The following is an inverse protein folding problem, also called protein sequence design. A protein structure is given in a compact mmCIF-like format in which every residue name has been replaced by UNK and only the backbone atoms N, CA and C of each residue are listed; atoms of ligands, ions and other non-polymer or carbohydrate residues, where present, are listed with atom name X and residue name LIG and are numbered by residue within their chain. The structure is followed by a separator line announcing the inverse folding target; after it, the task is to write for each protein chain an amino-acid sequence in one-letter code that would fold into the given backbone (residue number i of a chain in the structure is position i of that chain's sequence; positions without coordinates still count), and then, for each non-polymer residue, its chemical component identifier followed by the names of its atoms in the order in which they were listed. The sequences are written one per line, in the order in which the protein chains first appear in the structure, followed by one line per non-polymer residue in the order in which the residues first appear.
data_IF_949055428473
#
_entry.id   IF_949055428473
#
_cell.length_a   1.000
_cell.length_b   1.000
_cell.length_c   1.000
_cell.angle_alpha   90.00
_cell.angle_beta   90.00
_cell.angle_gamma   90.00
#
_symmetry.space_group_name_H-M   'P 1'
#
loop_
_entity.id
_entity.type
_entity.pdbx_description
1 polymer ?
#
# COMPACT_ATOMS: atom_id res chain seq x y z
N UNK A 1 -17.86 5.04 8.45
CA UNK A 1 -18.21 3.47 8.13
C UNK A 1 -19.37 4.08 6.86
N UNK A 2 -19.19 3.68 5.63
CA UNK A 2 -20.53 3.76 4.65
C UNK A 2 -20.58 2.84 4.30
N UNK A 3 -22.11 1.83 4.50
CA UNK A 3 -22.16 0.66 4.34
C UNK A 3 -23.88 0.84 3.88
N UNK A 4 -24.12 0.89 2.77
CA UNK A 4 -25.39 1.43 1.99
C UNK A 4 -25.61 -0.33 1.69
N UNK A 5 -26.47 -1.15 2.59
CA UNK A 5 -26.58 -2.98 2.39
C UNK A 5 -27.41 -2.65 1.19
N UNK A 6 -27.43 -3.33 -0.08
CA UNK A 6 -28.62 -4.10 -0.69
C UNK A 6 -27.68 -5.17 -1.86
N UNK A 7 -28.09 -6.51 -1.58
CA UNK A 7 -28.27 -7.44 -2.87
C UNK A 7 -26.74 -8.25 -2.96
N UNK A 8 -26.42 -9.48 -2.39
CA UNK A 8 -25.65 -10.81 -2.49
C UNK A 8 -24.40 -10.57 -2.64
N UNK A 9 -23.37 -11.41 -1.98
CA UNK A 9 -22.13 -11.37 -1.66
C UNK A 9 -21.29 -10.92 -2.60
N UNK A 10 -21.43 -9.67 -3.06
CA UNK A 10 -20.39 -9.48 -3.65
C UNK A 10 -19.05 -8.39 -3.21
N UNK A 11 -17.96 -8.67 -3.99
CA UNK A 11 -16.73 -8.18 -3.43
C UNK A 11 -16.41 -6.79 -4.27
N UNK A 12 -17.70 -5.94 -3.45
CA UNK A 12 -17.78 -4.93 -3.93
C UNK A 12 -17.53 -3.47 -3.44
N UNK A 13 -16.67 -3.59 -2.65
CA UNK A 13 -16.38 -1.99 -2.20
C UNK A 13 -15.24 -1.35 -2.52
N UNK A 14 -15.61 -0.05 -1.98
CA UNK A 14 -15.00 1.24 -3.06
C UNK A 14 -14.14 1.40 -2.52
N UNK A 15 -13.70 1.61 -0.96
CA UNK A 15 -12.74 1.73 -0.48
C UNK A 15 -12.49 1.10 0.66
N UNK A 16 -11.28 1.05 1.44
CA UNK A 16 -10.68 0.51 2.58
C UNK A 16 -9.98 1.28 3.94
N UNK A 17 -10.34 1.62 5.01
CA UNK A 17 -8.99 1.84 5.91
C UNK A 17 -9.02 0.61 6.61
N UNK A 18 -7.15 0.30 6.73
CA UNK A 18 -7.27 -0.56 7.76
C UNK A 18 -5.71 -0.75 8.05
N UNK A 19 -5.53 -2.02 8.26
CA UNK A 19 -3.83 -2.67 8.29
C UNK A 19 -3.42 -2.49 6.88
N UNK A 20 -1.79 -2.73 7.12
CA UNK A 20 -1.07 -2.68 5.52
C UNK A 20 -0.98 -4.27 5.23
N UNK A 21 -1.62 -3.62 3.83
CA UNK A 21 -1.81 -5.25 2.50
C UNK A 21 -0.83 -5.82 2.52
N UNK A 22 -0.43 -7.19 1.95
CA UNK A 22 0.58 -7.56 2.22
C UNK A 22 0.77 -7.10 0.25
N UNK A 23 2.06 -7.14 -0.05
CA UNK A 23 2.42 -6.70 -1.66
C UNK A 23 2.10 -7.15 -2.62
N UNK A 24 1.92 -8.42 -2.82
CA UNK A 24 1.64 -9.20 -3.78
C UNK A 24 0.03 -9.26 -3.98
N UNK A 25 -0.72 -9.22 -2.99
CA UNK A 25 -2.59 -8.38 -3.37
C UNK A 25 -2.76 -6.95 -3.68
N UNK A 26 -1.46 -6.23 -3.62
CA UNK A 26 -2.15 -5.02 -4.40
C UNK A 26 -2.74 -5.23 -5.95
N UNK A 27 -1.72 -6.38 -6.26
CA UNK A 27 -2.26 -6.72 -7.95
C UNK A 27 -4.07 -7.62 -8.71
N UNK A 28 -4.53 -7.69 -7.36
CA UNK A 28 -5.59 -8.33 -7.06
C UNK A 28 -6.65 -7.50 -6.62
N UNK A 29 -6.40 -5.77 -6.59
CA UNK A 29 -7.26 -4.77 -6.81
C UNK A 29 -8.02 -4.59 -8.02
N UNK A 30 -9.18 -4.28 -7.89
CA UNK A 30 -9.90 -3.86 -9.29
C UNK A 30 -9.29 -1.90 -9.12
N UNK A 31 -9.71 -1.62 -10.05
CA UNK A 31 -9.75 -0.37 -10.21
C UNK A 31 -10.31 0.71 -9.41
N UNK A 32 -11.28 0.19 -9.27
CA UNK A 32 -12.53 0.98 -8.51
C UNK A 32 -11.68 1.03 -7.09
N UNK A 33 -11.42 -0.15 -6.73
CA UNK A 33 -10.71 -0.53 -5.23
C UNK A 33 -9.40 0.69 -4.75
N UNK A 34 -9.75 1.34 -3.46
CA UNK A 34 -8.64 1.78 -2.69
C UNK A 34 -8.26 1.85 -1.56
N UNK A 35 -7.08 1.80 -1.21
CA UNK A 35 -6.99 1.42 0.38
C UNK A 35 -5.96 2.61 0.29
N UNK A 36 -5.62 2.75 1.55
CA UNK A 36 -5.33 4.05 2.34
C UNK A 36 -3.29 3.86 2.55
N UNK A 37 -3.22 2.98 1.89
CA UNK A 37 -1.76 2.37 2.46
C UNK A 37 -0.99 1.80 0.72
N UNK A 38 -0.34 2.42 0.16
CA UNK A 38 1.30 2.55 -0.76
C UNK A 38 1.66 1.00 -0.76
N UNK A 39 1.58 -0.05 -1.59
CA UNK A 39 2.46 -1.09 -1.53
C UNK A 39 4.24 -0.47 -1.41
N UNK A 40 5.02 -0.96 -0.87
CA UNK A 40 6.39 -1.15 -0.34
C UNK A 40 6.44 0.48 0.29
N UNK A 41 5.83 1.33 0.87
CA UNK A 41 6.07 2.19 1.95
C UNK A 41 6.72 1.83 3.44
N UNK A 42 6.98 0.48 3.58
CA UNK A 42 7.69 0.03 4.68
C UNK A 42 9.32 0.73 3.86
N UNK A 43 9.96 0.95 2.73
CA UNK A 43 10.76 1.11 2.55
C UNK A 43 11.18 2.35 2.55
N UNK A 44 10.59 3.79 3.03
CA UNK A 44 10.53 4.80 3.84
C UNK A 44 10.46 4.95 5.15
N UNK A 45 9.11 4.22 5.67
CA UNK A 45 8.82 4.02 6.90
C UNK A 45 9.77 3.63 8.25
N UNK A 46 9.97 2.53 7.53
CA UNK A 46 11.32 1.54 8.36
C UNK A 46 12.52 2.46 8.62
N UNK A 47 13.04 2.65 9.35
CA UNK A 47 14.00 3.94 9.96
C UNK A 47 15.26 2.91 9.63
N UNK A 48 15.07 1.39 9.92
CA UNK A 48 16.29 0.42 9.23
C UNK A 48 16.72 0.83 7.77
N UNK A 49 15.49 0.79 7.15
CA UNK A 49 15.06 0.61 5.63
C UNK A 49 16.12 2.16 4.97
N UNK A 50 15.22 3.45 5.94
CA UNK A 50 15.10 4.25 5.09
C UNK A 50 16.86 4.72 5.18
N UNK A 51 17.45 4.08 6.44
CA UNK A 51 19.05 4.56 6.14
C UNK A 51 19.79 3.84 5.33
N UNK A 52 19.27 2.67 5.18
CA UNK A 52 20.39 1.69 4.10
C UNK A 52 19.88 2.61 2.24
N UNK A 53 18.53 2.83 2.66
CA UNK A 53 18.19 3.48 0.97
C UNK A 53 18.95 5.04 0.76
N UNK A 54 18.84 5.92 2.28
CA UNK A 54 20.14 6.69 2.13
C UNK A 54 21.53 6.74 1.08
N UNK A 55 21.93 5.69 2.22
CA UNK A 55 23.12 4.95 2.10
C UNK A 55 23.64 5.40 0.78
N UNK A 56 23.09 3.48 0.15
CA UNK A 56 22.57 3.48 -1.42
C UNK A 56 22.63 5.00 -2.41
N UNK A 57 21.57 6.37 -2.15
CA UNK A 57 21.26 6.79 -2.89
C UNK A 57 22.61 7.67 -2.79
N UNK A 58 22.57 8.32 -1.76
CA UNK A 58 24.50 8.78 -1.79
C UNK A 58 25.69 8.30 -2.42
N UNK A 59 25.51 6.66 -2.32
CA UNK A 59 26.73 6.76 -2.86
C UNK A 59 26.53 6.64 -4.22
N UNK A 60 25.01 6.46 -5.06
CA UNK A 60 24.67 6.79 -5.98
C UNK A 60 24.65 8.24 -7.02
N UNK A 61 25.14 9.30 -6.01
CA UNK A 61 24.65 10.66 -6.13
C UNK A 61 26.47 10.62 -6.72
N UNK A 62 27.41 10.44 -5.48
CA UNK A 62 29.01 10.05 -5.50
C UNK A 62 29.89 9.67 -6.69
N UNK A 63 28.93 8.60 -7.72
CA UNK A 63 29.42 7.71 -8.82
C UNK A 63 29.53 8.30 -9.81
#
# INVERSE_FOLDING_TARGET
MFCEETGSESNEWLGTWGKHMKSPLFKTLKETQKLNHFPGTFQLGRKDRLWRNFQKNDQQIWA
#
